data_IF_146777644795
#
_entry.id   IF_146777644795
#
_cell.length_a   1.000
_cell.length_b   1.000
_cell.length_c   1.000
_cell.angle_alpha   90.00
_cell.angle_beta   90.00
_cell.angle_gamma   90.00
#
_symmetry.space_group_name_H-M   'P 1'
#
loop_
_entity.id
_entity.type
_entity.pdbx_description
1 polymer ?
#
# COMPACT_ATOMS: atom_id res chain seq x y z
N UNK A 1 -13.76 -23.91 -16.82
CA UNK A 1 -13.93 -23.08 -15.74
C UNK A 1 -12.89 -21.92 -14.91
N UNK A 2 -13.38 -20.83 -15.39
CA UNK A 2 -12.63 -19.98 -14.72
C UNK A 2 -12.85 -19.85 -13.15
N UNK A 3 -11.68 -19.59 -12.43
CA UNK A 3 -11.39 -19.37 -10.95
C UNK A 3 -11.86 -18.13 -10.56
N UNK A 4 -12.77 -18.06 -9.94
CA UNK A 4 -12.85 -16.55 -9.22
C UNK A 4 -11.96 -16.12 -9.10
N UNK A 5 -11.67 -14.92 -8.74
CA UNK A 5 -10.48 -14.10 -8.45
C UNK A 5 -10.55 -13.63 -6.88
N UNK A 6 -9.79 -13.20 -6.39
CA UNK A 6 -10.09 -13.28 -4.98
C UNK A 6 -10.44 -11.62 -4.95
N UNK A 7 -11.65 -11.36 -4.21
CA UNK A 7 -11.82 -9.62 -4.73
C UNK A 7 -13.08 -9.88 -5.65
N UNK A 8 -13.19 -10.63 -6.43
CA UNK A 8 -13.50 -10.86 -7.91
C UNK A 8 -15.13 -10.13 -7.35
N UNK A 9 -16.10 -10.90 -6.57
CA UNK A 9 -17.59 -11.08 -5.91
C UNK A 9 -17.65 -9.39 -5.37
N UNK A 10 -16.32 -8.82 -4.33
CA UNK A 10 -17.00 -7.54 -3.82
C UNK A 10 -16.84 -6.63 -4.78
N UNK A 11 -15.40 -6.69 -5.32
CA UNK A 11 -15.09 -5.07 -6.34
C UNK A 11 -14.52 -6.01 -8.06
N UNK A 12 -15.85 -6.08 -8.11
CA UNK A 12 -16.04 -6.99 -9.78
C UNK A 12 -15.50 -5.86 -10.72
N UNK A 13 -15.66 -4.41 -10.88
CA UNK A 13 -15.42 -3.57 -11.86
C UNK A 13 -14.12 -3.45 -11.60
N UNK A 14 -13.29 -3.49 -10.39
CA UNK A 14 -11.64 -3.36 -10.40
C UNK A 14 -10.82 -4.52 -11.65
N UNK A 15 -12.17 -5.61 -11.54
CA UNK A 15 -11.67 -6.65 -12.32
C UNK A 15 -12.23 -6.60 -13.98
N UNK A 16 -12.87 -5.48 -14.66
CA UNK A 16 -13.23 -5.70 -15.79
C UNK A 16 -12.21 -4.31 -15.82
N UNK A 17 -11.14 -3.49 -15.17
CA UNK A 17 -10.11 -2.57 -15.60
C UNK A 17 -9.22 -3.45 -16.21
N UNK A 18 -8.44 -2.94 -16.87
CA UNK A 18 -7.26 -3.71 -17.15
C UNK A 18 -6.00 -3.84 -15.86
N UNK A 19 -6.56 -4.04 -14.56
CA UNK A 19 -5.86 -4.37 -13.52
C UNK A 19 -5.54 -6.30 -13.97
N UNK A 20 -4.07 -6.49 -13.37
CA UNK A 20 -3.45 -7.98 -13.98
C UNK A 20 -3.60 -7.93 -11.84
N UNK A 21 -4.12 -7.67 -10.94
CA UNK A 21 -3.79 -7.35 -9.81
C UNK A 21 -5.12 -8.01 -8.88
N UNK A 22 -4.87 -9.02 -8.32
CA UNK A 22 -6.09 -9.24 -7.20
C UNK A 22 -6.95 -8.07 -6.34
N UNK A 23 -8.11 -7.81 -6.05
CA UNK A 23 -7.86 -6.89 -4.86
C UNK A 23 -7.58 -7.25 -3.54
N UNK A 24 -6.62 -7.30 -3.15
CA UNK A 24 -6.12 -7.55 -1.29
C UNK A 24 -6.49 -6.68 -0.02
N UNK A 25 -7.05 -5.56 -0.41
CA UNK A 25 -7.32 -4.82 0.97
C UNK A 25 -7.98 -5.88 2.13
N UNK A 26 -9.32 -6.97 1.77
CA UNK A 26 -9.82 -7.63 2.55
C UNK A 26 -9.44 -9.03 2.36
N UNK A 27 -7.83 -8.98 2.00
CA UNK A 27 -7.11 -10.69 2.13
C UNK A 27 -7.50 -11.58 3.37
N UNK A 28 -7.16 -10.51 4.65
CA UNK A 28 -7.49 -11.41 5.70
C UNK A 28 -8.60 -12.08 5.73
N UNK A 29 -10.16 -11.52 5.67
CA UNK A 29 -11.21 -12.13 5.08
C UNK A 29 -11.21 -12.73 4.40
N UNK A 30 -10.81 -13.39 3.18
CA UNK A 30 -10.88 -14.23 2.39
C UNK A 30 -9.94 -15.47 2.59
N UNK A 31 -8.91 -15.30 3.60
CA UNK A 31 -7.84 -16.46 3.96
C UNK A 31 -8.56 -17.32 5.07
N UNK A 32 -9.23 -15.90 6.62
CA UNK A 32 -10.16 -16.69 7.43
C UNK A 32 -11.60 -17.09 7.05
N UNK A 33 -11.79 -16.82 5.76
CA UNK A 33 -13.67 -17.20 5.34
C UNK A 33 -13.40 -18.63 4.50
N UNK A 34 -11.90 -18.50 3.70
CA UNK A 34 -11.65 -19.85 2.73
C UNK A 34 -12.55 -19.30 1.94
N UNK A 35 -12.95 -17.93 1.33
CA UNK A 35 -13.80 -17.88 0.06
C UNK A 35 -12.98 -16.56 -1.04
N UNK A 36 -12.59 -16.66 -2.42
CA UNK A 36 -13.62 -18.05 -2.87
C UNK A 36 -13.14 -19.70 -3.24
N UNK A 37 -12.00 -19.69 -2.22
CA UNK A 37 -11.13 -21.20 -1.94
C UNK A 37 -10.24 -20.73 -1.16
N UNK A 38 -9.75 -22.09 -0.28
CA UNK A 38 -9.00 -21.77 0.88
C UNK A 38 -7.42 -21.07 0.17
N UNK A 39 -6.88 -20.15 0.67
CA UNK A 39 -5.85 -19.90 0.50
C UNK A 39 -4.89 -20.55 2.25
N UNK A 40 -3.66 -21.74 1.02
CA UNK A 40 -2.75 -22.13 2.19
C UNK A 40 -1.68 -21.64 2.61
N UNK A 41 -1.54 -20.86 1.38
CA UNK A 41 0.62 -20.56 1.79
C UNK A 41 0.21 -18.91 0.77
N UNK A 42 0.98 -18.08 1.70
CA UNK A 42 1.24 -16.58 1.36
C UNK A 42 3.12 -16.12 1.32
N UNK A 43 3.30 -15.26 0.24
CA UNK A 43 4.30 -15.18 -0.05
C UNK A 43 4.56 -13.34 0.04
N UNK A 44 5.08 -12.95 0.85
CA UNK A 44 5.06 -11.30 1.25
C UNK A 44 6.42 -11.17 0.93
N UNK A 45 6.48 -10.34 -0.22
CA UNK A 45 7.48 -9.11 -0.77
C UNK A 45 7.65 -8.03 0.32
N UNK A 46 8.20 -7.47 1.03
CA UNK A 46 7.92 -6.74 2.03
C UNK A 46 6.53 -6.27 3.17
N UNK A 47 5.77 -7.67 2.81
CA UNK A 47 4.55 -7.50 3.38
C UNK A 47 4.69 -6.86 4.88
N UNK A 48 3.59 -5.68 5.72
CA UNK A 48 3.48 -5.10 6.29
C UNK A 48 2.21 -5.06 7.35
N UNK A 49 1.92 -6.53 7.80
CA UNK A 49 0.27 -6.54 7.82
C UNK A 49 -0.21 -5.11 8.53
N UNK A 50 0.64 -4.50 9.45
CA UNK A 50 0.26 -2.85 10.33
C UNK A 50 -0.37 -1.75 9.35
N UNK A 51 0.08 -1.72 7.89
CA UNK A 51 -0.25 -0.89 6.58
C UNK A 51 -1.70 -1.63 6.75
N UNK A 52 -2.38 -2.43 6.62
CA UNK A 52 -3.94 -3.02 6.64
C UNK A 52 -4.37 -2.02 7.77
N UNK A 53 -6.04 -1.78 7.44
CA UNK A 53 -6.43 -1.97 8.79
C UNK A 53 -6.96 -2.35 9.28
N UNK A 54 -6.74 -2.58 10.85
CA UNK A 54 -7.45 -3.69 11.57
C UNK A 54 -6.54 -4.11 11.81
N UNK A 55 -4.63 -4.07 11.86
CA UNK A 55 -3.65 -4.97 11.58
C UNK A 55 -4.00 -6.63 12.48
N UNK A 56 -4.47 -6.07 13.78
CA UNK A 56 -4.72 -7.24 14.43
C UNK A 56 -5.49 -8.25 13.63
N UNK A 57 -6.47 -7.82 13.17
CA UNK A 57 -7.33 -8.77 11.91
C UNK A 57 -6.44 -9.42 11.15
N UNK A 58 -5.72 -8.74 10.24
CA UNK A 58 -4.44 -9.52 9.34
C UNK A 58 -3.45 -10.28 9.95
N UNK A 59 -3.23 -10.22 11.17
CA UNK A 59 -2.42 -10.88 12.21
C UNK A 59 -2.82 -12.07 12.37
N UNK A 60 -3.99 -12.23 12.56
CA UNK A 60 -5.04 -13.69 12.79
C UNK A 60 -5.09 -14.63 11.72
N UNK A 61 -5.13 -14.05 10.01
CA UNK A 61 -5.12 -14.42 9.04
C UNK A 61 -3.45 -14.80 8.65
N UNK A 62 -2.72 -14.30 9.02
CA UNK A 62 -1.29 -14.80 8.77
C UNK A 62 -1.28 -15.73 9.74
N UNK A 63 -1.71 -15.88 10.63
CA UNK A 63 -1.27 -17.05 11.55
C UNK A 63 -2.58 -18.34 11.54
N UNK A 64 -3.52 -18.10 10.61
CA UNK A 64 -4.13 -19.54 10.44
C UNK A 64 -3.95 -19.89 8.94
N UNK A 65 -2.79 -19.26 8.29
CA UNK A 65 -2.01 -19.92 6.81
C UNK A 65 -1.00 -21.28 7.35
N UNK A 66 -1.44 -22.45 6.18
CA UNK A 66 -1.06 -23.63 6.15
C UNK A 66 0.70 -22.91 6.05
N UNK A 67 1.42 -22.05 5.61
CA UNK A 67 2.41 -21.57 5.39
C UNK A 67 2.43 -19.94 5.11
N UNK A 68 3.49 -19.47 5.89
CA UNK A 68 4.02 -17.86 5.54
C UNK A 68 5.40 -18.16 5.41
N UNK A 69 5.56 -17.22 4.09
CA UNK A 69 6.80 -16.57 3.46
C UNK A 69 7.08 -15.05 3.71
N UNK A 70 7.83 -14.87 4.69
CA UNK A 70 8.16 -13.00 4.34
C UNK A 70 9.41 -12.82 3.94
N UNK A 71 9.53 -12.10 2.70
CA UNK A 71 10.54 -11.41 2.38
C UNK A 71 11.27 -9.79 2.41
N UNK A 72 12.14 -9.71 3.41
CA UNK A 72 11.91 -8.53 4.13
C UNK A 72 13.27 -7.55 4.31
N UNK A 73 13.26 -6.53 4.10
CA UNK A 73 14.98 -5.88 4.71
C UNK A 73 15.28 -6.20 5.97
N UNK A 74 14.23 -6.02 7.04
CA UNK A 74 13.97 -6.22 8.12
C UNK A 74 13.15 -7.41 8.97
N UNK A 75 13.85 -8.17 10.24
CA UNK A 75 13.01 -8.97 11.07
C UNK A 75 11.95 -8.29 11.69
N UNK A 76 10.67 -8.01 10.52
CA UNK A 76 9.42 -7.45 11.02
C UNK A 76 8.45 -8.00 12.22
N UNK A 77 7.42 -7.40 12.46
CA UNK A 77 6.53 -8.03 13.04
C UNK A 77 5.69 -8.86 12.37
N UNK A 78 5.66 -8.32 10.86
CA UNK A 78 5.20 -9.56 9.89
C UNK A 78 6.37 -11.03 9.65
N UNK A 79 7.15 -10.72 9.38
CA UNK A 79 8.94 -11.89 9.91
C UNK A 79 8.40 -12.62 10.48
N UNK A 80 7.79 -11.79 11.95
CA UNK A 80 8.24 -13.35 13.15
C UNK A 80 7.02 -14.11 13.48
N UNK A 81 5.87 -13.69 12.14
CA UNK A 81 4.67 -14.64 12.26
C UNK A 81 5.00 -15.99 11.19
N UNK A 82 5.93 -15.85 10.38
CA UNK A 82 6.29 -16.35 8.77
C UNK A 82 7.16 -17.60 9.59
N UNK A 83 6.80 -18.56 8.49
CA UNK A 83 7.41 -19.66 8.96
C UNK A 83 8.95 -19.71 8.34
N UNK A 84 9.47 -19.12 7.36
CA UNK A 84 10.53 -19.28 6.77
C UNK A 84 10.70 -17.42 6.33
N UNK A 85 11.67 -16.57 7.08
CA UNK A 85 12.06 -15.83 6.53
C UNK A 85 13.50 -15.46 5.77
N UNK A 86 13.22 -14.85 4.48
CA UNK A 86 13.97 -14.50 3.31
C UNK A 86 14.95 -13.10 3.65
N UNK A 87 15.87 -13.10 3.40
CA UNK A 87 16.68 -11.34 3.46
C UNK A 87 16.34 -10.85 1.93
N UNK A 88 16.22 -10.03 2.13
CA UNK A 88 15.99 -9.26 0.83
C UNK A 88 17.03 -8.10 1.14
N UNK A 89 18.34 -8.19 -0.61
CA UNK A 89 19.29 -7.20 -0.49
C UNK A 89 18.37 -5.75 -0.77
N UNK A 90 18.86 -4.69 0.16
CA UNK A 90 18.53 -3.16 0.30
C UNK A 90 19.22 -2.74 -1.16
N UNK A 91 18.98 -1.17 -1.99
CA UNK A 91 18.84 -0.69 -3.18
C UNK A 91 20.85 -0.26 -3.23
N UNK A 92 21.51 -0.46 -2.21
CA UNK A 92 22.70 -0.29 -2.34
C UNK A 92 23.56 -1.46 -2.39
N UNK A 93 22.99 -2.73 -2.04
CA UNK A 93 23.34 -3.72 -2.41
C UNK A 93 23.36 -4.95 -3.88
N UNK A 94 21.96 -4.14 -4.94
CA UNK A 94 21.64 -5.11 -5.98
C UNK A 94 21.72 -3.74 -6.89
N UNK A 95 22.11 -4.93 -7.75
CA UNK A 95 21.80 -3.77 -9.79
C UNK A 95 20.53 -3.60 -9.84
N UNK A 96 19.73 -2.65 -10.48
CA UNK A 96 18.60 -2.26 -10.82
C UNK A 96 18.37 -1.79 -12.37
N UNK A 97 17.75 -2.28 -12.82
CA UNK A 97 16.88 -1.48 -14.23
C UNK A 97 16.14 -0.47 -13.91
N UNK A 98 16.08 0.83 -14.16
CA UNK A 98 15.10 1.88 -13.82
C UNK A 98 14.84 2.52 -15.04
N UNK A 99 13.31 2.42 -15.39
CA UNK A 99 13.14 3.37 -16.44
C UNK A 99 12.16 4.79 -16.09
N UNK A 100 12.88 5.23 -16.35
CA UNK A 100 12.72 7.06 -16.07
C UNK A 100 11.59 7.70 -17.31
N UNK A 101 11.28 9.08 -17.27
CA UNK A 101 10.09 9.47 -17.45
C UNK A 101 10.84 9.61 -18.84
N UNK A 102 10.47 9.72 -20.11
CA UNK A 102 10.52 9.82 -21.44
C UNK A 102 11.15 9.23 -22.64
N UNK A 103 11.58 7.80 -21.69
CA UNK A 103 11.91 6.53 -21.87
C UNK A 103 13.34 6.21 -22.33
N UNK A 104 13.60 7.17 -20.58
CA UNK A 104 15.46 6.97 -20.29
C UNK A 104 14.94 5.82 -19.31
N UNK A 105 16.24 5.08 -19.68
CA UNK A 105 16.95 3.69 -19.14
C UNK A 105 18.30 4.06 -18.17
N UNK A 106 18.23 3.36 -17.01
CA UNK A 106 19.22 3.87 -16.50
C UNK A 106 19.55 2.55 -15.46
N UNK A 107 20.97 2.27 -14.97
CA UNK A 107 22.07 1.07 -14.42
C UNK A 107 22.05 1.64 -12.92
N UNK A 108 21.26 1.50 -11.84
CA UNK A 108 21.61 1.67 -10.98
C UNK A 108 22.69 0.15 -10.08
N UNK A 109 23.68 0.54 -10.44
CA UNK A 109 25.00 -0.52 -9.95
C UNK A 109 24.99 -0.67 -8.54
N UNK A 110 25.24 -1.89 -7.95
CA UNK A 110 25.27 -2.46 -6.67
C UNK A 110 26.45 -1.23 -5.92
N UNK A 111 26.54 -0.51 -5.04
CA UNK A 111 27.63 0.34 -4.24
C UNK A 111 28.36 -0.80 -3.14
N UNK A 112 27.66 -1.86 -2.24
CA UNK A 112 28.05 -2.72 -1.47
C UNK A 112 27.63 -3.95 -2.14
N UNK A 113 28.63 -5.04 -1.40
CA UNK A 113 28.24 -6.77 -1.61
C UNK A 113 26.68 -6.79 -0.53
N UNK A 114 25.72 -7.34 -0.98
CA UNK A 114 25.07 -7.98 0.37
C UNK A 114 25.43 -8.54 1.08
N UNK A 115 24.86 -7.76 2.28
CA UNK A 115 25.23 -8.92 4.04
C UNK A 115 24.39 -9.69 3.99
N UNK A 116 25.59 -10.51 4.69
CA UNK A 116 25.02 -11.68 4.95
C UNK A 116 24.44 -13.05 3.47
N UNK A 117 23.45 -13.16 4.01
CA UNK A 117 22.25 -14.20 2.92
C UNK A 117 21.39 -13.22 1.84
N UNK A 118 21.58 -12.03 2.20
CA UNK A 118 20.74 -11.38 1.27
C UNK A 118 20.95 -11.68 0.14
N UNK A 119 19.43 -11.03 -0.52
CA UNK A 119 19.60 -11.11 -2.28
C UNK A 119 18.64 -10.61 -3.17
N UNK A 120 18.44 -10.47 -3.45
CA UNK A 120 17.65 -9.49 -4.54
C UNK A 120 16.57 -10.26 -4.63
N UNK A 121 15.13 -9.50 -4.78
CA UNK A 121 13.66 -10.18 -4.91
C UNK A 121 13.70 -11.03 -6.18
N UNK A 122 14.13 -10.42 -7.14
CA UNK A 122 14.17 -11.40 -8.61
C UNK A 122 15.04 -12.42 -8.70
N UNK A 123 16.13 -12.59 -7.41
CA UNK A 123 16.91 -13.62 -7.16
C UNK A 123 16.12 -14.69 -6.18
N UNK A 124 15.50 -14.02 -5.40
CA UNK A 124 15.12 -15.07 -4.46
C UNK A 124 13.35 -15.71 -5.49
N UNK A 125 12.46 -14.81 -6.20
CA UNK A 125 12.23 -15.53 -7.14
C UNK A 125 12.41 -16.75 -7.93
N UNK A 126 14.18 -16.26 -8.63
CA UNK A 126 14.74 -17.43 -9.45
C UNK A 126 14.76 -18.66 -8.72
N UNK A 127 15.12 -18.53 -7.14
CA UNK A 127 15.11 -19.69 -6.66
C UNK A 127 14.43 -20.52 -5.81
N UNK A 128 13.06 -19.54 -6.05
CA UNK A 128 11.97 -20.52 -5.47
C UNK A 128 11.25 -21.16 -7.26
N UNK A 129 11.50 -20.51 -7.81
CA UNK A 129 11.53 -21.65 -9.25
C UNK A 129 11.63 -22.42 -9.28
N UNK A 130 13.17 -22.41 -9.40
CA UNK A 130 13.93 -23.46 -9.40
C UNK A 130 13.94 -24.94 -8.45
N UNK A 131 13.53 -24.51 -7.12
CA UNK A 131 12.75 -25.23 -6.12
C UNK A 131 11.52 -25.62 -6.34
N UNK A 132 10.53 -25.12 -6.61
CA UNK A 132 9.65 -26.01 -6.77
C UNK A 132 9.55 -26.33 -8.65
N UNK A 133 10.87 -26.79 -9.02
CA UNK A 133 10.93 -27.22 -10.60
C UNK A 133 9.69 -26.28 -11.75
N UNK A 134 9.43 -25.24 -11.18
CA UNK A 134 8.56 -24.54 -12.90
C UNK A 134 9.71 -24.05 -13.59
N UNK A 135 9.36 -23.63 -14.40
CA UNK A 135 10.02 -22.76 -15.69
C UNK A 135 9.03 -21.12 -16.36
N UNK A 136 10.06 -20.81 -16.33
CA UNK A 136 10.02 -19.08 -16.67
C UNK A 136 10.53 -18.66 -17.84
N UNK A 137 10.39 -18.21 -19.15
CA UNK A 137 11.67 -17.66 -20.36
C UNK A 137 12.26 -16.30 -19.80
N UNK A 138 11.52 -15.86 -18.94
CA UNK A 138 12.34 -14.15 -18.03
C UNK A 138 13.33 -14.51 -16.85
N UNK A 139 12.95 -15.81 -16.34
CA UNK A 139 13.44 -15.97 -15.14
C UNK A 139 14.75 -17.06 -14.75
N UNK A 140 14.67 -18.19 -15.84
CA UNK A 140 15.20 -18.89 -15.72
C UNK A 140 16.66 -18.67 -15.90
N UNK A 141 17.33 -18.12 -16.64
CA UNK A 141 18.32 -18.08 -17.00
C UNK A 141 19.19 -17.14 -16.24
N UNK A 142 18.40 -16.93 -14.77
CA UNK A 142 19.06 -15.68 -14.00
C UNK A 142 18.92 -14.70 -14.02
N UNK A 143 19.48 -13.79 -13.06
CA UNK A 143 19.33 -12.34 -12.66
C UNK A 143 19.82 -11.20 -14.01
N UNK A 144 20.77 -11.27 -14.73
CA UNK A 144 21.46 -10.63 -15.53
C UNK A 144 20.98 -10.68 -16.78
N UNK A 145 20.07 -11.51 -16.75
CA UNK A 145 19.59 -12.08 -18.25
C UNK A 145 17.88 -12.34 -18.13
N UNK A 146 17.37 -11.79 -16.37
CA UNK A 146 16.21 -11.19 -16.57
C UNK A 146 16.26 -9.79 -17.00
N UNK A 147 17.11 -8.87 -16.79
CA UNK A 147 17.54 -7.37 -16.95
C UNK A 147 17.70 -7.51 -18.40
N UNK A 148 18.92 -8.25 -19.00
CA UNK A 148 18.63 -8.34 -20.79
C UNK A 148 17.03 -8.32 -21.53
N UNK A 149 16.58 -9.50 -20.85
CA UNK A 149 14.73 -9.38 -21.21
C UNK A 149 13.79 -8.33 -20.58
N UNK A 150 14.19 -7.52 -20.07
CA UNK A 150 12.77 -6.53 -19.89
C UNK A 150 13.42 -5.43 -20.28
N UNK A 151 14.76 -5.43 -21.09
CA UNK A 151 15.52 -4.09 -22.06
C UNK A 151 14.98 -4.34 -23.48
N UNK A 152 15.46 -5.65 -24.06
CA UNK A 152 14.73 -6.13 -24.96
C UNK A 152 13.78 -5.61 -25.82
N UNK A 153 12.13 -5.16 -25.61
CA UNK A 153 11.34 -4.19 -26.22
C UNK A 153 12.05 -2.93 -26.95
N UNK A 154 12.62 -2.41 -25.87
CA UNK A 154 13.17 -0.84 -25.58
C UNK A 154 14.18 -0.77 -26.63
N UNK A 155 14.98 -1.70 -26.86
CA UNK A 155 16.23 -2.02 -27.57
C UNK A 155 17.69 -1.41 -26.93
N UNK A 156 17.43 -1.22 -25.87
CA UNK A 156 18.58 -0.44 -24.92
C UNK A 156 19.68 -1.90 -24.63
N UNK A 157 20.74 -2.13 -24.18
CA UNK A 157 21.52 -2.92 -23.66
C UNK A 157 22.32 -3.04 -22.34
N UNK A 158 22.28 -3.27 -21.11
CA UNK A 158 23.15 -3.31 -20.46
C UNK A 158 24.35 -3.00 -20.57
N UNK A 159 25.01 -3.59 -21.51
CA UNK A 159 26.52 -2.86 -21.62
C UNK A 159 26.09 -1.47 -21.89
N UNK A 160 25.55 -0.45 -23.01
CA UNK A 160 25.41 0.43 -23.19
C UNK A 160 25.02 1.30 -22.10
N UNK A 161 23.73 0.48 -20.80
CA UNK A 161 23.36 1.61 -19.54
C UNK A 161 24.93 1.37 -18.60
N UNK A 162 26.11 0.58 -18.90
CA UNK A 162 27.22 0.53 -17.95
C UNK A 162 28.11 1.81 -18.45
N UNK A 163 27.98 1.71 -20.25
CA UNK A 163 28.89 2.79 -20.45
C UNK A 163 28.11 3.78 -20.57
N UNK A 164 27.30 4.45 -19.93
CA UNK A 164 26.57 5.92 -19.91
C UNK A 164 25.49 5.64 -18.76
N UNK A 165 26.21 6.42 -17.32
CA UNK A 165 25.44 6.44 -16.23
C UNK A 165 24.34 7.44 -16.41
N UNK A 166 24.31 8.40 -17.06
CA UNK A 166 23.90 9.35 -17.18
C UNK A 166 22.10 8.93 -18.19
N UNK A 167 22.34 7.58 -18.46
CA UNK A 167 20.96 6.75 -19.19
C UNK A 167 21.25 6.70 -20.34
N UNK A 168 20.21 5.88 -21.16
CA UNK A 168 20.09 5.81 -22.64
C UNK A 168 18.98 5.64 -23.12
N UNK A 169 18.41 6.62 -23.99
CA UNK A 169 17.44 6.55 -24.52
C UNK A 169 16.88 5.32 -24.92
N UNK A 170 15.97 4.14 -24.58
CA UNK A 170 15.49 3.69 -25.67
C UNK A 170 14.39 4.07 -26.50
N UNK A 171 13.81 2.90 -27.36
CA UNK A 171 13.17 2.95 -28.70
C UNK A 171 11.75 3.19 -28.12
N UNK A 172 11.07 4.39 -28.96
CA UNK A 172 9.85 4.59 -28.80
C UNK A 172 8.91 4.33 -29.70
N UNK A 173 8.39 3.10 -28.48
CA UNK A 173 8.03 1.63 -29.43
C UNK A 173 6.69 1.88 -30.10
N UNK A 174 5.89 3.35 -29.31
CA UNK A 174 4.43 3.53 -29.92
C UNK A 174 4.68 5.35 -30.32
N UNK A 175 5.54 5.60 -31.45
CA UNK A 175 5.57 7.26 -31.39
C UNK A 175 4.05 7.95 -31.28
N UNK A 176 3.99 8.62 -30.72
CA UNK A 176 2.97 9.79 -30.15
C UNK A 176 2.39 10.39 -31.51
N UNK A 177 1.44 9.69 -31.82
CA UNK A 177 1.10 10.38 -33.17
C UNK A 177 -0.13 11.61 -33.18
N UNK A 178 0.04 12.37 -33.81
CA UNK A 178 -1.10 13.43 -33.62
C UNK A 178 -1.86 13.05 -34.23
N UNK A 179 -3.06 12.98 -33.13
CA UNK A 179 -4.95 13.12 -33.28
C UNK A 179 -4.80 11.25 -33.46
N UNK A 180 -3.90 10.44 -33.10
CA UNK A 180 -4.10 9.19 -32.66
C UNK A 180 -5.28 8.67 -32.44
N UNK A 181 -5.88 9.04 -31.28
CA UNK A 181 -7.15 8.37 -31.08
C UNK A 181 -9.04 8.84 -31.97
N UNK A 182 -8.54 10.14 -32.84
CA UNK A 182 -9.38 10.18 -33.74
C UNK A 182 -9.92 9.20 -34.74
N UNK A 183 -8.54 8.35 -35.04
CA UNK A 183 -8.64 7.00 -36.14
C UNK A 183 -8.33 6.10 -35.50
N UNK A 184 -7.68 5.76 -34.53
CA UNK A 184 -7.97 4.48 -33.72
C UNK A 184 -9.24 4.14 -32.97
N UNK A 185 -9.79 5.17 -32.52
CA UNK A 185 -10.59 5.25 -30.94
C UNK A 185 -10.32 5.04 -29.97
N UNK A 186 -11.05 5.16 -28.85
CA UNK A 186 -10.56 4.97 -27.77
C UNK A 186 -10.74 3.52 -27.35
N UNK A 187 -9.61 3.05 -26.08
CA UNK A 187 -10.15 1.41 -25.34
C UNK A 187 -11.14 1.89 -24.55
N UNK A 188 -12.44 2.39 -24.86
CA UNK A 188 -13.49 2.49 -24.14
C UNK A 188 -14.51 1.40 -25.02
N UNK A 189 -15.68 0.99 -24.41
CA UNK A 189 -16.72 0.30 -24.66
C UNK A 189 -17.20 0.67 -26.03
N UNK A 190 -16.93 2.13 -25.72
CA UNK A 190 -18.10 2.95 -27.09
C UNK A 190 -17.33 3.23 -28.15
N UNK A 191 -15.20 3.15 -27.84
CA UNK A 191 -14.71 3.74 -28.83
C UNK A 191 -14.63 4.72 -28.53
N UNK A 192 -15.01 5.74 -27.88
CA UNK A 192 -15.22 7.04 -27.54
C UNK A 192 -14.72 7.39 -26.39
N UNK A 193 -14.11 8.89 -26.24
CA UNK A 193 -14.48 9.29 -24.65
C UNK A 193 -16.02 9.18 -23.92
N UNK A 194 -15.99 8.17 -22.59
CA UNK A 194 -17.17 8.25 -21.92
C UNK A 194 -16.88 9.16 -20.88
N UNK A 195 -18.16 9.49 -20.32
CA UNK A 195 -18.69 11.11 -19.26
C UNK A 195 -19.31 9.95 -18.73
N UNK A 196 -19.95 8.61 -19.43
CA UNK A 196 -20.75 7.65 -18.19
C UNK A 196 -19.85 6.50 -19.01
N UNK A 197 -19.52 6.16 -16.95
CA UNK A 197 -18.58 4.32 -17.89
C UNK A 197 -19.63 3.57 -17.62
N UNK A 198 -19.40 2.88 -18.86
CA UNK A 198 -19.96 2.16 -19.43
C UNK A 198 -19.95 0.47 -18.05
N UNK A 199 -18.63 0.52 -18.05
CA UNK A 199 -18.12 -0.77 -17.03
C UNK A 199 -18.84 -0.63 -15.87
N UNK A 200 -19.12 0.44 -14.93
CA UNK A 200 -19.53 0.52 -13.95
C UNK A 200 -20.97 0.37 -13.85
N UNK A 201 -21.72 1.02 -14.99
CA UNK A 201 -23.05 0.77 -15.46
C UNK A 201 -23.55 -0.65 -15.23
N UNK A 202 -23.03 -1.45 -15.76
CA UNK A 202 -23.25 -2.93 -15.69
C UNK A 202 -23.22 -3.67 -14.15
N UNK A 203 -23.05 -2.80 -13.45
CA UNK A 203 -23.04 -2.81 -11.44
C UNK A 203 -24.14 -2.44 -10.83
N UNK A 204 -24.87 -1.81 -11.58
CA UNK A 204 -25.91 -0.37 -10.93
C UNK A 204 -26.23 -1.11 -10.36
N UNK A 205 -27.12 -2.14 -10.35
CA UNK A 205 -28.14 -2.88 -10.15
C UNK A 205 -27.49 -4.17 -8.78
N UNK A 206 -26.59 -4.50 -9.45
CA UNK A 206 -25.82 -5.65 -8.22
C UNK A 206 -25.16 -4.67 -7.38
N UNK A 207 -24.37 -3.77 -7.32
CA UNK A 207 -23.12 -3.31 -6.59
C UNK A 207 -24.14 -1.67 -6.10
N UNK A 208 -24.91 -1.01 -6.86
CA UNK A 208 -25.30 0.30 -6.39
C UNK A 208 -24.21 1.31 -7.13
N UNK A 209 -23.41 0.90 -8.33
CA UNK A 209 -22.34 2.10 -8.75
C UNK A 209 -23.09 2.84 -10.24
N UNK A 210 -22.67 3.65 -10.02
CA UNK A 210 -23.01 4.86 -11.20
C UNK A 210 -21.75 5.23 -12.21
N UNK A 211 -22.44 5.33 -13.09
CA UNK A 211 -21.40 5.53 -14.29
C UNK A 211 -20.94 6.90 -14.41
N UNK A 212 -21.22 7.56 -13.70
CA UNK A 212 -21.47 9.28 -13.87
C UNK A 212 -20.42 9.09 -12.67
N UNK A 213 -19.29 10.02 -12.28
CA UNK A 213 -18.82 10.54 -10.99
C UNK A 213 -19.98 11.64 -10.09
N UNK A 214 -20.64 11.09 -8.92
CA UNK A 214 -21.79 11.80 -8.11
C UNK A 214 -21.02 12.00 -6.69
N UNK A 215 -20.68 13.34 -6.23
CA UNK A 215 -19.88 13.76 -5.07
C UNK A 215 -21.51 13.07 -4.14
N UNK A 216 -20.43 12.21 -3.05
CA UNK A 216 -21.15 11.90 -2.51
C UNK A 216 -20.58 12.55 -0.52
N UNK A 217 -21.07 13.30 0.41
CA UNK A 217 -20.57 13.79 1.13
C UNK A 217 -20.48 12.14 2.38
N UNK A 218 -18.98 12.03 2.86
CA UNK A 218 -18.42 10.89 3.60
C UNK A 218 -19.04 11.06 4.92
N UNK A 219 -19.99 12.29 5.27
CA UNK A 219 -20.04 12.51 6.41
C UNK A 219 -21.84 12.12 6.44
N UNK A 220 -21.99 11.71 5.63
CA UNK A 220 -23.64 11.53 5.68
C UNK A 220 -23.79 9.81 5.47
N UNK A 221 -22.74 8.90 4.53
CA UNK A 221 -23.09 7.57 3.44
C UNK A 221 -22.14 7.20 4.45
N UNK A 222 -21.03 7.36 5.19
CA UNK A 222 -20.21 6.76 6.29
C UNK A 222 -21.02 5.61 7.17
N UNK A 223 -22.53 6.26 7.66
CA UNK A 223 -23.24 5.50 8.51
C UNK A 223 -22.82 5.38 10.35
N UNK A 224 -21.68 6.35 10.42
CA UNK A 224 -20.80 6.37 11.48
C UNK A 224 -21.65 7.07 12.48
N UNK A 225 -21.82 6.93 13.88
CA UNK A 225 -22.29 7.64 14.84
C UNK A 225 -21.48 9.24 15.40
N UNK A 226 -21.99 10.51 14.60
CA UNK A 226 -21.12 11.39 14.63
C UNK A 226 -21.22 12.23 16.27
N UNK A 227 -22.33 11.60 16.81
CA UNK A 227 -22.65 12.31 18.17
C UNK A 227 -21.15 11.76 19.08
N UNK A 228 -21.55 10.55 18.73
CA UNK A 228 -19.98 9.39 19.69
C UNK A 228 -18.47 9.86 18.99
N UNK A 229 -18.49 10.16 17.67
CA UNK A 229 -17.23 10.36 17.28
C UNK A 229 -17.21 11.74 16.52
N UNK A 230 -17.43 13.05 16.85
CA UNK A 230 -17.56 14.34 16.13
C UNK A 230 -16.44 14.73 15.29
N UNK A 231 -15.45 14.16 15.49
CA UNK A 231 -13.86 15.06 14.97
C UNK A 231 -13.61 14.04 13.58
N UNK A 232 -13.22 14.35 12.29
CA UNK A 232 -13.13 13.82 11.85
C UNK A 232 -11.58 13.78 11.22
N UNK A 233 -10.82 12.00 11.45
CA UNK A 233 -9.89 11.41 11.03
C UNK A 233 -9.23 11.41 10.39
N UNK A 234 -8.01 11.91 10.06
CA UNK A 234 -6.86 12.06 8.91
C UNK A 234 -5.64 11.00 9.30
N UNK A 235 -5.49 9.99 8.71
CA UNK A 235 -4.28 9.31 8.60
C UNK A 235 -3.40 8.82 7.52
N UNK A 236 -3.99 9.94 6.36
CA UNK A 236 -2.84 9.69 5.09
C UNK A 236 -1.75 10.10 4.90
N UNK A 237 -1.34 10.79 5.82
CA UNK A 237 -0.19 11.26 5.43
C UNK A 237 1.12 10.44 6.37
N UNK A 238 2.32 10.85 5.35
CA UNK A 238 3.44 9.86 6.16
C UNK A 238 4.59 10.61 6.30
N UNK A 239 5.33 10.61 7.69
CA UNK A 239 6.58 11.14 7.92
C UNK A 239 8.00 10.77 6.83
N UNK A 240 8.79 11.57 6.37
CA UNK A 240 9.90 10.93 5.26
C UNK A 240 9.89 9.99 6.08
N UNK A 241 10.89 10.70 7.52
CA UNK A 241 11.48 9.79 7.97
C UNK A 241 11.08 8.31 8.66
N UNK A 242 9.92 8.21 8.68
CA UNK A 242 9.06 6.87 9.07
C UNK A 242 8.58 6.15 7.61
N UNK A 243 8.48 6.90 6.41
CA UNK A 243 8.20 6.14 5.00
C UNK A 243 7.36 5.27 5.56
N UNK A 244 6.39 5.57 5.91
CA UNK A 244 5.43 4.34 5.65
C UNK A 244 5.76 3.06 6.81
N UNK A 245 6.15 3.32 7.72
CA UNK A 245 6.88 1.92 8.70
C UNK A 245 7.94 1.40 8.27
N UNK A 246 8.61 1.60 7.27
CA UNK A 246 9.69 0.95 7.07
C UNK A 246 11.10 1.37 7.38
N UNK A 247 11.20 2.59 7.60
CA UNK A 247 12.15 3.33 8.48
C UNK A 247 12.50 3.17 9.73
N UNK A 248 11.31 3.37 10.66
CA UNK A 248 11.39 3.22 11.97
C UNK A 248 12.14 2.03 12.77
N UNK A 249 12.62 1.24 11.74
CA UNK A 249 13.76 0.50 12.94
C UNK A 249 15.03 0.53 12.72
N UNK A 250 15.40 1.96 11.52
CA UNK A 250 16.78 2.07 11.54
C UNK A 250 16.89 3.25 12.60
N UNK A 251 18.08 3.13 13.81
CA UNK A 251 18.26 3.94 14.82
C UNK A 251 18.10 5.36 14.76
N UNK A 252 18.96 5.93 14.14
CA UNK A 252 19.08 6.83 13.44
C UNK A 252 18.03 8.02 13.05
N UNK A 253 17.14 7.34 12.56
CA UNK A 253 16.10 7.76 11.65
C UNK A 253 14.49 7.63 12.97
N UNK A 254 14.29 6.42 13.43
CA UNK A 254 13.80 6.52 14.62
C UNK A 254 13.74 6.96 15.90
N UNK A 255 14.79 7.41 15.78
CA UNK A 255 15.83 9.04 16.86
C UNK A 255 14.60 10.36 16.59
N UNK A 256 14.76 10.33 15.48
CA UNK A 256 14.02 12.04 15.39
C UNK A 256 12.67 11.93 15.69
N UNK A 257 11.99 10.92 15.73
CA UNK A 257 10.36 10.36 15.95
C UNK A 257 10.82 9.42 17.27
N UNK A 258 10.00 10.49 18.69
CA UNK A 258 10.35 9.54 19.42
C UNK A 258 9.10 8.91 19.99
N UNK A 259 7.39 9.32 19.70
CA UNK A 259 6.17 9.44 20.01
C UNK A 259 5.27 9.24 18.86
N UNK A 260 3.96 8.74 18.51
CA UNK A 260 2.99 9.36 17.74
C UNK A 260 2.61 10.69 18.18
N UNK A 261 2.54 11.22 16.81
CA UNK A 261 2.24 12.52 17.38
C UNK A 261 0.77 12.73 16.87
N UNK A 262 -0.71 13.63 17.64
CA UNK A 262 -1.58 13.81 17.34
C UNK A 262 -1.38 14.99 16.91
N UNK A 263 -1.57 15.93 15.67
CA UNK A 263 -1.89 16.85 15.34
C UNK A 263 -3.19 17.78 15.38
N UNK A 264 -3.82 18.71 16.64
CA UNK A 264 -5.03 18.65 16.87
C UNK A 264 -5.02 20.90 16.36
N UNK A 265 -6.15 21.25 15.79
CA UNK A 265 -5.92 22.78 15.59
C UNK A 265 -6.15 23.04 16.94
N UNK A 266 -5.97 24.38 17.43
CA UNK A 266 -6.19 25.24 18.79
C UNK A 266 -7.32 25.76 19.50
N UNK A 267 -8.56 25.31 18.25
CA UNK A 267 -9.78 25.80 18.88
C UNK A 267 -10.40 24.14 19.66
N UNK A 268 -10.14 23.01 18.59
CA UNK A 268 -10.05 22.08 19.38
C UNK A 268 -9.48 21.77 20.25
N UNK A 269 -8.15 21.60 20.46
CA UNK A 269 -7.41 21.23 21.64
C UNK A 269 -8.02 22.49 23.04
N UNK A 270 -8.36 23.67 22.67
CA UNK A 270 -9.17 24.26 23.56
C UNK A 270 -11.01 23.94 23.96
N UNK A 271 -11.23 23.25 23.44
CA UNK A 271 -12.84 22.69 23.69
C UNK A 271 -12.59 21.72 24.09
N UNK A 272 -11.64 20.68 23.82
CA UNK A 272 -11.38 19.18 24.49
C UNK A 272 -10.44 19.36 25.55
N UNK A 273 -9.92 20.84 26.60
CA UNK A 273 -9.30 20.68 27.76
C UNK A 273 -7.75 20.16 27.36
N UNK A 274 -6.72 20.16 25.84
CA UNK A 274 -6.19 19.53 25.72
C UNK A 274 -4.50 20.97 25.18
N UNK A 275 -3.77 20.61 26.42
CA UNK A 275 -2.50 21.75 26.02
C UNK A 275 -1.21 20.97 25.07
N UNK A 276 -0.71 21.20 24.38
CA UNK A 276 0.37 21.26 23.46
C UNK A 276 0.97 19.88 24.26
N UNK A 277 1.31 18.92 23.88
CA UNK A 277 2.48 17.98 24.77
C UNK A 277 1.48 16.99 25.45
N UNK A 278 0.23 17.53 25.79
CA UNK A 278 -0.25 16.53 26.44
C UNK A 278 -0.36 15.06 26.13
N UNK A 279 -0.30 13.63 26.84
CA UNK A 279 -0.92 12.20 26.12
C UNK A 279 -2.11 12.54 26.10
N UNK A 280 -2.51 12.26 24.53
CA UNK A 280 -4.02 12.14 24.42
C UNK A 280 -4.69 10.77 24.08
N UNK A 281 -5.59 10.19 24.10
CA UNK A 281 -6.20 9.14 23.04
C UNK A 281 -7.07 9.40 22.30
N UNK A 282 -7.11 8.71 21.12
CA UNK A 282 -7.69 8.88 19.91
C UNK A 282 -8.66 7.77 20.23
N UNK A 283 -9.88 7.72 19.23
CA UNK A 283 -10.49 6.42 19.85
C UNK A 283 -11.32 6.57 18.26
N UNK A 284 -11.81 5.70 17.59
CA UNK A 284 -12.73 5.16 16.64
C UNK A 284 -13.37 4.42 16.92
N UNK A 285 -14.73 4.24 16.26
CA UNK A 285 -15.70 2.56 16.35
C UNK A 285 -14.72 1.08 16.65
N UNK A 286 -13.78 1.16 15.63
CA UNK A 286 -12.85 -0.18 15.69
C UNK A 286 -11.56 0.01 16.57
N UNK A 287 -11.29 0.86 17.21
CA UNK A 287 -10.10 1.21 18.21
C UNK A 287 -9.69 2.36 19.03
N UNK A 288 -8.36 2.78 19.13
CA UNK A 288 -8.35 3.39 20.13
C UNK A 288 -6.16 3.50 20.04
N UNK A 289 -5.56 4.43 20.02
CA UNK A 289 -4.16 4.33 20.00
C UNK A 289 -3.83 5.92 21.13
N UNK A 290 -2.80 6.06 21.92
CA UNK A 290 -1.91 6.88 22.62
C UNK A 290 -1.03 7.89 21.64
N UNK A 291 -1.13 8.84 21.96
CA UNK A 291 0.31 9.77 21.52
C UNK A 291 0.06 11.17 21.98
N UNK A 292 1.14 11.67 21.31
CA UNK A 292 1.14 13.31 22.39
C UNK A 292 0.39 14.50 21.21
N UNK A 293 -0.56 15.20 21.66
CA UNK A 293 -1.20 16.42 21.07
C UNK A 293 0.25 17.27 20.54
N UNK A 294 0.07 17.78 19.29
CA UNK A 294 0.78 18.68 18.60
C UNK A 294 -0.39 19.65 18.35
N UNK A 295 -0.44 20.75 19.04
CA UNK A 295 -1.38 21.75 18.96
C UNK A 295 -0.78 22.99 18.24
N UNK A 296 -0.93 23.14 16.83
CA UNK A 296 -0.95 24.25 16.22
C UNK A 296 -1.85 24.54 15.20
N UNK A 297 -1.47 25.78 13.88
CA UNK A 297 -2.32 25.78 13.06
C UNK A 297 -2.10 24.95 11.76
N UNK A 298 -1.91 23.64 11.76
CA UNK A 298 -1.57 22.83 10.13
C UNK A 298 -2.95 22.00 9.85
N UNK A 299 -3.99 22.15 10.63
CA UNK A 299 -5.26 21.33 10.56
C UNK A 299 -6.18 22.47 10.45
N UNK A 300 -7.57 21.55 10.02
CA UNK A 300 -8.91 22.97 10.52
C UNK A 300 -9.73 22.07 11.67
N UNK A 301 -10.29 23.03 11.81
CA UNK A 301 -11.06 23.28 13.15
C UNK A 301 -12.03 21.64 12.69
N UNK A 302 -11.96 20.85 13.81
CA UNK A 302 -12.72 19.78 13.51
C UNK A 302 -12.04 18.48 12.94
N UNK A 303 -10.81 18.30 12.66
CA UNK A 303 -9.96 17.56 12.29
C UNK A 303 -9.05 17.27 13.00
N UNK A 304 -8.41 15.53 13.69
CA UNK A 304 -7.97 14.68 14.02
C UNK A 304 -6.95 14.64 12.90
N UNK A 305 -5.58 14.83 13.17
CA UNK A 305 -4.11 14.31 11.88
C UNK A 305 -3.24 12.69 12.59
N UNK A 306 -3.42 11.86 12.72
CA UNK A 306 -2.53 10.90 12.99
C UNK A 306 -1.60 10.68 11.80
N UNK A 307 -0.24 10.42 11.70
CA UNK A 307 0.47 10.14 11.01
C UNK A 307 0.44 8.15 10.94
N UNK A 308 0.78 7.48 9.83
CA UNK A 308 0.55 6.17 10.20
C UNK A 308 2.32 5.88 9.85
N UNK A 309 2.73 4.51 10.07
CA UNK A 309 3.77 4.22 10.30
C UNK A 309 4.94 4.25 11.67
N UNK A 310 3.64 4.44 12.78
CA UNK A 310 4.86 4.31 14.14
C UNK A 310 4.86 2.81 14.74
N UNK A 311 5.65 2.77 15.22
CA UNK A 311 6.47 1.63 16.11
C UNK A 311 5.08 1.34 17.05
N UNK A 312 4.68 2.33 17.55
CA UNK A 312 3.78 2.38 18.35
C UNK A 312 2.38 3.05 18.46
N UNK A 313 0.87 2.87 18.75
CA UNK A 313 0.18 3.71 18.45
C UNK A 313 -0.07 4.04 16.65
N UNK A 314 -0.24 2.75 15.72
CA UNK A 314 -0.27 2.79 14.66
C UNK A 314 -1.68 3.49 13.94
N UNK A 315 -1.74 4.14 12.84
CA UNK A 315 -3.23 4.79 12.96
C UNK A 315 -4.13 4.06 12.18
N UNK A 316 -2.98 2.79 11.51
CA UNK A 316 -4.49 1.70 11.15
C UNK A 316 -5.18 1.26 12.48
N UNK A 317 -5.06 1.08 13.23
CA UNK A 317 -5.67 0.64 14.40
C UNK A 317 -6.70 1.32 14.97
N UNK A 318 -7.13 2.56 14.08
CA UNK A 318 -8.45 3.50 14.24
C UNK A 318 -9.21 2.97 12.58
N UNK A 319 -8.90 2.38 11.57
CA UNK A 319 -9.26 2.39 10.44
C UNK A 319 -10.26 1.15 10.54
N UNK A 320 -11.48 1.07 9.98
CA UNK A 320 -12.64 0.09 10.32
C UNK A 320 -12.49 -0.78 8.42
N UNK A 321 -11.79 -1.82 8.91
CA UNK A 321 -11.64 -2.76 7.02
C UNK A 321 -12.74 -2.88 6.23
N UNK A 322 -13.85 -2.73 6.62
CA UNK A 322 -15.21 -2.96 6.04
C UNK A 322 -15.72 -1.19 5.48
N UNK A 323 -14.57 -0.04 6.11
CA UNK A 323 -15.19 0.96 5.20
C UNK A 323 -13.87 1.27 4.26
N UNK A 324 -14.46 0.95 3.12
CA UNK A 324 -13.74 0.75 1.76
C UNK A 324 -14.31 1.96 0.70
N UNK A 325 -13.77 2.41 -0.25
CA UNK A 325 -14.28 2.26 -1.56
C UNK A 325 -14.92 1.43 -2.37
N UNK A 326 -16.30 1.74 -2.86
CA UNK A 326 -16.68 0.40 -2.72
C UNK A 326 -16.59 -0.44 -4.67
N UNK A 327 -15.78 0.60 -4.88
CA UNK A 327 -15.25 0.61 -6.63
C UNK A 327 -14.20 0.07 -6.13
N UNK A 328 -12.90 0.36 -5.81
CA UNK A 328 -11.55 0.02 -5.65
C UNK A 328 -11.11 -0.62 -4.24
N UNK A 329 -12.01 -0.53 -3.19
CA UNK A 329 -11.90 -1.36 -2.41
C UNK A 329 -11.04 -0.44 -1.17
N UNK A 330 -10.27 1.09 -1.29
CA UNK A 330 -9.37 1.78 -0.90
C UNK A 330 -10.01 2.00 0.34
N UNK A 331 -8.96 2.02 1.30
CA UNK A 331 -9.81 2.14 2.80
C UNK A 331 -9.93 4.22 3.05
N UNK A 332 -11.18 4.13 4.12
CA UNK A 332 -11.12 5.62 4.19
C UNK A 332 -10.10 6.49 5.18
N UNK A 333 -8.82 6.33 4.85
CA UNK A 333 -7.72 6.88 5.45
C UNK A 333 -8.16 8.63 5.80
N UNK A 334 -8.64 9.62 4.87
CA UNK A 334 -8.98 10.35 5.01
C UNK A 334 -10.17 11.16 5.19
N UNK A 335 -10.95 10.26 5.48
CA UNK A 335 -12.58 10.33 5.51
C UNK A 335 -13.24 9.33 6.43
N UNK A 336 -12.38 9.23 7.96
CA UNK A 336 -13.43 8.27 9.01
C UNK A 336 -13.46 9.13 10.08
N UNK A 337 -14.04 8.83 11.21
CA UNK A 337 -14.31 9.79 11.92
C UNK A 337 -13.44 9.01 13.37
N UNK A 338 -13.39 10.16 14.69
CA UNK A 338 -12.92 10.05 16.41
C UNK A 338 -13.13 10.95 16.66
N UNK A 339 -12.94 10.37 18.28
CA UNK A 339 -12.61 11.74 19.35
C UNK A 339 -11.68 11.62 20.08
N UNK A 340 -10.90 12.26 20.73
CA UNK A 340 -10.06 12.46 21.09
C UNK A 340 -9.93 13.35 22.77
N UNK A 341 -9.41 12.54 23.43
CA UNK A 341 -9.63 12.38 25.65
C UNK A 341 -8.10 12.81 25.78
N UNK A 342 -7.88 13.54 26.36
CA UNK A 342 -6.68 13.68 27.12
C UNK A 342 -6.51 12.81 28.53
N UNK A 343 -5.31 11.85 28.18
CA UNK A 343 -5.41 10.73 29.08
C UNK A 343 -4.87 11.15 30.27
N UNK A 344 -5.59 9.97 30.95
CA UNK A 344 -5.69 10.53 32.67
C UNK A 344 -4.26 9.29 32.95
N UNK A 345 -3.23 9.69 33.27
CA UNK A 345 -2.33 9.34 34.42
C UNK A 345 -1.10 8.75 33.32
N UNK A 346 0.45 8.75 34.00
CA UNK A 346 2.00 8.59 33.05
C UNK A 346 1.67 7.25 32.41
N UNK A 347 1.88 7.32 31.21
CA UNK A 347 1.90 5.84 30.12
C UNK A 347 3.01 6.21 30.30
N UNK A 348 3.78 4.81 30.45
CA UNK A 348 5.28 4.55 30.69
C UNK A 348 5.54 4.37 29.29
N UNK A 349 6.08 5.44 28.85
CA UNK A 349 6.98 5.59 27.38
C UNK A 349 7.45 4.50 27.09
#
# INVERSE_FOLDING_TARGET
DTIEAIGEKDFPAWFDLPCEEAQCTRIADYILDEDPYPLKALIGFGLNHRMWPEPEHFQKALKALDFYVNVDLFFSDSSKMADLVLPAASSFERDVVLNGRGGMFFLSEKAIEPVGEAKNDIEIMIGMLRAMQLHDEALEHGYEKYMEYILEPSGVTLEELRAHPEGVKGRVIIPPAFKRYEKEGFHTPSGKVEFVSQILERYKDSHGYSGLPEYRDFREVSGMDREAYPLILNTGSRKPQLFHARTYRVPWLAGLEKATLVEIHPEDAKKYGIADGDMVRVSSPVGSICGIAAVYLNSQPGIVHVYHGNAKGEANDLIDRNYLDPISGFPGYKSYFCKIEKEKGEVKA
#
